data_IF_858960417306
#
_entry.id   IF_858960417306
#
_cell.length_a   1.000
_cell.length_b   1.000
_cell.length_c   1.000
_cell.angle_alpha   90.00
_cell.angle_beta   90.00
_cell.angle_gamma   90.00
#
_symmetry.space_group_name_H-M   'P 1'
#
loop_
_entity.id
_entity.type
_entity.pdbx_description
1 polymer ?
2 non-polymer ?
3 non-polymer ?
4 non-polymer ?
5 water ?
#
# COMPACT_ATOMS: atom_id res chain seq x y z
N UNK A 1 -1.97 23.80 2.64
CA UNK A 1 -2.83 22.57 2.73
C UNK A 1 -2.26 21.43 3.59
N UNK A 2 -2.71 20.21 3.28
CA UNK A 2 -2.41 18.98 4.06
C UNK A 2 -0.95 18.54 4.08
N UNK A 3 -0.43 18.31 5.29
CA UNK A 3 0.71 17.46 5.47
C UNK A 3 0.05 16.27 6.14
N UNK A 4 0.45 15.09 5.73
CA UNK A 4 0.00 13.86 6.38
C UNK A 4 1.25 13.02 6.51
N UNK A 5 1.42 12.42 7.68
CA UNK A 5 2.52 11.52 7.89
C UNK A 5 1.98 10.35 8.72
N UNK A 6 2.04 9.13 8.18
CA UNK A 6 1.53 7.98 8.88
C UNK A 6 2.52 6.84 8.85
N UNK A 7 2.98 6.47 10.06
CA UNK A 7 3.97 5.44 10.23
C UNK A 7 3.42 4.07 10.55
N UNK A 8 2.12 3.98 10.80
CA UNK A 8 1.47 2.72 11.13
C UNK A 8 2.08 1.95 12.31
N UNK A 9 2.56 2.67 13.31
CA UNK A 9 3.19 2.03 14.45
C UNK A 9 2.15 1.46 15.39
N UNK A 10 0.93 1.96 15.31
CA UNK A 10 -0.19 1.46 16.11
C UNK A 10 -1.41 1.14 15.27
N UNK A 11 -1.18 0.48 14.14
CA UNK A 11 -2.26 0.01 13.33
C UNK A 11 -2.77 1.07 12.37
N UNK A 12 -3.94 0.77 11.81
CA UNK A 12 -4.59 1.64 10.85
C UNK A 12 -5.59 2.53 11.59
N UNK A 13 -5.35 3.85 11.60
CA UNK A 13 -6.30 4.71 12.30
C UNK A 13 -7.70 4.67 11.69
N UNK A 14 -8.75 4.85 12.49
CA UNK A 14 -10.11 4.84 12.00
C UNK A 14 -10.43 5.92 10.97
N UNK A 15 -9.59 6.95 10.88
CA UNK A 15 -9.77 8.00 9.89
C UNK A 15 -9.38 7.51 8.48
N UNK A 16 -8.65 6.40 8.39
CA UNK A 16 -8.37 5.78 7.09
C UNK A 16 -9.53 4.86 6.79
N UNK A 17 -9.83 4.66 5.51
CA UNK A 17 -10.89 3.76 5.11
C UNK A 17 -10.30 2.53 4.45
N UNK A 18 -10.87 1.38 4.73
CA UNK A 18 -10.47 0.15 4.04
C UNK A 18 -11.66 -0.38 3.29
N UNK A 19 -11.41 -0.88 2.09
CA UNK A 19 -12.44 -1.53 1.29
C UNK A 19 -11.94 -2.90 0.85
N UNK A 20 -12.68 -3.92 1.27
CA UNK A 20 -12.46 -5.28 0.83
C UNK A 20 -13.37 -5.50 -0.35
N UNK A 21 -12.94 -5.07 -1.53
CA UNK A 21 -13.87 -4.99 -2.65
C UNK A 21 -14.25 -6.35 -3.21
N UNK A 22 -13.34 -7.31 -3.10
CA UNK A 22 -13.60 -8.66 -3.62
C UNK A 22 -14.48 -9.46 -2.64
N UNK A 23 -14.59 -9.03 -1.38
CA UNK A 23 -15.57 -9.58 -0.40
C UNK A 23 -15.15 -10.86 0.32
N UNK A 24 -13.87 -11.22 0.27
CA UNK A 24 -13.41 -12.48 0.94
C UNK A 24 -13.17 -12.37 2.43
N UNK A 25 -13.29 -11.18 2.98
CA UNK A 25 -13.07 -10.97 4.39
C UNK A 25 -11.63 -10.68 4.78
N UNK A 26 -10.77 -10.58 3.77
CA UNK A 26 -9.35 -10.28 3.96
C UNK A 26 -9.04 -8.95 3.28
N UNK A 27 -8.53 -7.99 4.04
CA UNK A 27 -8.17 -6.68 3.49
C UNK A 27 -6.79 -6.28 3.95
N UNK A 28 -6.52 -4.98 3.84
CA UNK A 28 -5.28 -4.42 4.38
C UNK A 28 -5.34 -4.55 5.91
N UNK A 29 -4.23 -4.95 6.51
CA UNK A 29 -4.15 -5.31 7.94
C UNK A 29 -2.90 -4.68 8.54
N UNK A 30 -2.91 -4.42 9.83
CA UNK A 30 -1.71 -3.99 10.52
C UNK A 30 -0.71 -5.13 10.70
N UNK A 31 0.56 -4.84 10.45
CA UNK A 31 1.63 -5.78 10.64
C UNK A 31 2.63 -5.18 11.60
N UNK A 32 3.28 -6.04 12.38
CA UNK A 32 4.42 -5.55 13.14
C UNK A 32 5.46 -6.59 13.40
N UNK A 33 6.63 -6.09 13.80
CA UNK A 33 7.74 -6.99 14.17
C UNK A 33 7.28 -7.93 15.29
N UNK A 34 7.84 -9.17 15.33
CA UNK A 34 8.87 -9.69 14.45
C UNK A 34 8.32 -10.30 13.19
N UNK A 35 7.01 -10.51 13.13
CA UNK A 35 6.47 -11.18 11.95
C UNK A 35 6.58 -10.36 10.70
N UNK A 36 6.16 -9.11 10.81
CA UNK A 36 6.01 -8.24 9.65
C UNK A 36 6.49 -6.86 10.03
N UNK A 37 7.83 -6.71 10.08
CA UNK A 37 8.46 -5.47 10.47
C UNK A 37 8.23 -4.40 9.42
N UNK A 38 8.09 -3.18 9.87
CA UNK A 38 8.04 -2.04 8.96
C UNK A 38 9.38 -1.57 8.44
N UNK A 39 9.32 -0.51 7.66
CA UNK A 39 10.54 0.11 7.13
C UNK A 39 11.16 0.95 8.24
N UNK A 40 12.36 0.56 8.66
CA UNK A 40 13.09 1.27 9.71
C UNK A 40 12.20 1.58 10.90
N UNK A 41 11.34 0.63 11.23
CA UNK A 41 10.29 0.81 12.22
C UNK A 41 9.59 -0.52 12.48
N UNK A 42 8.78 -0.53 13.54
CA UNK A 42 8.14 -1.72 14.11
C UNK A 42 6.83 -2.16 13.43
N UNK A 43 6.13 -1.19 12.87
CA UNK A 43 4.78 -1.38 12.34
C UNK A 43 4.63 -0.97 10.89
N UNK A 44 3.74 -1.67 10.20
CA UNK A 44 3.40 -1.34 8.81
C UNK A 44 2.01 -1.87 8.52
N UNK A 45 1.59 -1.84 7.25
CA UNK A 45 0.38 -2.52 6.84
C UNK A 45 0.70 -3.49 5.72
N UNK A 46 -0.16 -4.49 5.57
CA UNK A 46 0.05 -5.50 4.55
C UNK A 46 -1.27 -6.04 4.03
N UNK A 47 -1.20 -6.61 2.83
CA UNK A 47 -2.34 -7.22 2.19
C UNK A 47 -1.88 -8.52 1.54
N UNK A 48 -2.74 -9.55 1.63
CA UNK A 48 -2.42 -10.93 1.28
C UNK A 48 -2.91 -11.34 -0.10
N UNK A 49 -2.03 -11.98 -0.88
CA UNK A 49 -2.45 -12.79 -2.02
C UNK A 49 -2.42 -14.29 -1.76
N UNK A 50 -1.93 -14.68 -0.57
CA UNK A 50 -1.92 -16.05 -0.08
C UNK A 50 -1.95 -15.92 1.43
N UNK A 51 -2.80 -16.70 2.09
CA UNK A 51 -2.90 -16.66 3.57
C UNK A 51 -2.30 -17.93 4.18
N UNK A 52 -1.61 -17.74 5.29
CA UNK A 52 -1.09 -18.86 6.09
C UNK A 52 -2.18 -19.71 6.72
N UNK A 53 -1.80 -20.90 7.18
CA UNK A 53 -2.68 -21.70 8.04
C UNK A 53 -3.83 -22.39 7.35
N UNK A 54 -3.79 -22.50 6.02
CA UNK A 54 -4.85 -23.17 5.28
C UNK A 54 -5.79 -22.19 4.59
N UNK A 55 -5.56 -20.89 4.80
CA UNK A 55 -6.36 -19.89 4.11
C UNK A 55 -6.14 -20.08 2.61
N UNK A 56 -4.88 -20.11 2.19
CA UNK A 56 -4.54 -20.47 0.83
C UNK A 56 -4.58 -19.30 -0.14
N UNK A 57 -4.73 -19.61 -1.41
CA UNK A 57 -4.66 -18.63 -2.47
C UNK A 57 -5.82 -17.66 -2.40
N UNK A 58 -5.54 -16.36 -2.48
CA UNK A 58 -6.56 -15.33 -2.51
C UNK A 58 -6.52 -14.55 -3.81
N UNK A 59 -7.60 -13.84 -4.12
CA UNK A 59 -7.67 -12.93 -5.24
C UNK A 59 -8.09 -11.51 -4.75
N UNK A 60 -7.14 -10.81 -4.08
CA UNK A 60 -7.48 -9.52 -3.47
C UNK A 60 -7.92 -8.45 -4.48
N UNK A 61 -8.82 -7.60 -4.02
CA UNK A 61 -9.07 -6.31 -4.57
C UNK A 61 -9.34 -5.42 -3.37
N UNK A 62 -8.23 -5.04 -2.71
CA UNK A 62 -8.29 -4.39 -1.37
C UNK A 62 -7.77 -2.97 -1.45
N UNK A 63 -8.50 -2.04 -0.86
CA UNK A 63 -8.17 -0.63 -0.88
C UNK A 63 -7.86 -0.16 0.51
N UNK A 64 -6.83 0.67 0.62
CA UNK A 64 -6.49 1.41 1.84
C UNK A 64 -6.47 2.88 1.42
N UNK A 65 -7.30 3.69 2.09
CA UNK A 65 -7.59 5.03 1.64
C UNK A 65 -7.31 6.03 2.75
N UNK A 66 -6.61 7.10 2.39
CA UNK A 66 -6.32 8.19 3.32
C UNK A 66 -7.54 8.88 3.88
N UNK A 67 -7.36 9.57 5.01
CA UNK A 67 -8.33 10.59 5.36
C UNK A 67 -8.41 11.66 4.27
N UNK A 68 -9.44 12.49 4.34
CA UNK A 68 -9.58 13.56 3.38
C UNK A 68 -8.39 14.50 3.42
N UNK A 69 -8.02 14.98 2.24
CA UNK A 69 -6.84 15.79 2.02
C UNK A 69 -7.23 17.17 1.47
N UNK A 70 -6.39 18.17 1.78
CA UNK A 70 -6.55 19.55 1.31
C UNK A 70 -5.34 19.90 0.48
N UNK A 71 -5.51 19.80 -0.84
CA UNK A 71 -4.40 19.92 -1.77
C UNK A 71 -4.77 20.81 -2.93
N UNK A 72 -5.08 22.08 -2.63
CA UNK A 72 -5.57 22.98 -3.70
C UNK A 72 -4.57 23.21 -4.84
N UNK A 73 -3.28 23.12 -4.60
CA UNK A 73 -2.32 23.12 -5.73
C UNK A 73 -1.48 21.85 -5.73
N UNK A 74 -2.11 20.75 -5.36
CA UNK A 74 -1.47 19.43 -5.48
C UNK A 74 -0.51 19.18 -4.35
N UNK A 75 0.23 18.08 -4.46
CA UNK A 75 1.21 17.71 -3.46
C UNK A 75 2.06 16.56 -3.91
N UNK A 76 2.89 16.07 -2.98
CA UNK A 76 3.84 15.01 -3.25
C UNK A 76 3.59 13.91 -2.24
N UNK A 77 3.45 12.70 -2.75
CA UNK A 77 3.28 11.50 -1.92
C UNK A 77 4.55 10.67 -2.00
N UNK A 78 5.02 10.22 -0.83
CA UNK A 78 6.06 9.21 -0.77
C UNK A 78 5.61 8.10 0.15
N UNK A 79 6.07 6.88 -0.16
CA UNK A 79 5.78 5.73 0.69
C UNK A 79 6.79 4.67 0.36
N UNK A 80 6.83 3.65 1.20
CA UNK A 80 7.73 2.50 1.06
C UNK A 80 6.88 1.24 0.84
N UNK A 81 7.36 0.36 -0.04
CA UNK A 81 6.70 -0.88 -0.36
C UNK A 81 7.71 -2.02 -0.45
N UNK A 82 7.26 -3.21 -0.12
CA UNK A 82 8.04 -4.40 -0.37
C UNK A 82 7.13 -5.57 -0.51
N UNK A 83 7.74 -6.66 -0.98
CA UNK A 83 7.19 -8.00 -0.88
C UNK A 83 7.65 -8.57 0.44
N UNK A 84 6.73 -9.10 1.23
CA UNK A 84 7.11 -9.71 2.49
C UNK A 84 8.04 -10.91 2.32
N UNK A 85 7.79 -11.74 1.29
CA UNK A 85 8.58 -12.96 1.08
C UNK A 85 9.24 -12.86 -0.28
N UNK A 86 10.58 -12.75 -0.29
CA UNK A 86 11.35 -12.59 -1.52
C UNK A 86 11.20 -13.70 -2.54
N UNK A 87 10.79 -14.89 -2.09
CA UNK A 87 10.53 -16.02 -3.01
C UNK A 87 9.12 -15.98 -3.62
N UNK A 88 8.28 -15.05 -3.16
CA UNK A 88 6.91 -14.89 -3.62
C UNK A 88 6.62 -13.41 -3.75
N UNK A 89 7.35 -12.73 -4.63
CA UNK A 89 7.45 -11.28 -4.55
C UNK A 89 6.54 -10.51 -5.51
N UNK A 90 5.94 -11.20 -6.46
CA UNK A 90 5.22 -10.54 -7.55
C UNK A 90 3.82 -10.12 -7.16
N UNK A 91 3.76 -9.07 -6.33
CA UNK A 91 2.50 -8.45 -5.98
C UNK A 91 2.26 -7.23 -6.84
N UNK A 92 1.02 -7.07 -7.26
CA UNK A 92 0.60 -5.98 -8.12
C UNK A 92 -0.24 -5.00 -7.34
N UNK A 93 0.00 -3.72 -7.57
CA UNK A 93 -0.75 -2.70 -6.87
C UNK A 93 -0.81 -1.44 -7.70
N UNK A 94 -1.69 -0.55 -7.28
CA UNK A 94 -1.76 0.78 -7.91
C UNK A 94 -2.08 1.80 -6.84
N UNK A 95 -1.72 3.06 -7.09
CA UNK A 95 -2.06 4.19 -6.28
C UNK A 95 -2.92 5.13 -7.10
N UNK A 96 -4.04 5.59 -6.53
CA UNK A 96 -5.01 6.44 -7.22
C UNK A 96 -5.27 7.69 -6.42
N UNK A 97 -5.69 8.74 -7.12
CA UNK A 97 -6.22 9.96 -6.51
C UNK A 97 -7.68 10.09 -6.88
N UNK A 98 -8.49 10.48 -5.92
CA UNK A 98 -9.84 10.94 -6.20
C UNK A 98 -10.01 12.39 -5.80
N UNK A 99 -10.72 13.14 -6.64
CA UNK A 99 -11.13 14.50 -6.36
C UNK A 99 -12.52 14.61 -5.74
N UNK A 100 -13.23 13.47 -5.71
CA UNK A 100 -14.66 13.46 -5.32
C UNK A 100 -14.83 12.66 -4.04
N UNK A 101 -15.21 11.41 -4.18
CA UNK A 101 -15.48 10.59 -3.02
C UNK A 101 -14.42 9.54 -2.72
N UNK A 102 -14.72 8.74 -1.71
CA UNK A 102 -13.82 7.69 -1.25
C UNK A 102 -14.37 6.28 -1.39
N UNK A 103 -15.25 6.07 -2.35
CA UNK A 103 -15.68 4.73 -2.64
C UNK A 103 -14.71 4.13 -3.68
N UNK A 104 -14.64 2.81 -3.79
CA UNK A 104 -13.78 2.19 -4.79
C UNK A 104 -13.96 2.78 -6.17
N UNK A 105 -15.20 2.98 -6.57
CA UNK A 105 -15.51 3.49 -7.90
C UNK A 105 -15.03 4.90 -8.20
N UNK A 106 -14.70 5.66 -7.16
CA UNK A 106 -14.12 7.01 -7.31
C UNK A 106 -12.64 7.03 -7.65
N UNK A 107 -11.98 5.88 -7.53
CA UNK A 107 -10.54 5.81 -7.77
C UNK A 107 -10.24 5.29 -9.15
N UNK A 108 -10.13 6.21 -10.11
CA UNK A 108 -9.89 5.79 -11.48
C UNK A 108 -8.60 6.35 -12.08
N UNK A 109 -8.06 7.40 -11.46
CA UNK A 109 -6.83 7.97 -11.96
C UNK A 109 -5.67 7.25 -11.30
N UNK A 110 -5.13 6.23 -11.98
CA UNK A 110 -3.97 5.49 -11.49
C UNK A 110 -2.75 6.31 -11.72
N UNK A 111 -2.17 6.76 -10.63
CA UNK A 111 -0.95 7.58 -10.66
C UNK A 111 0.30 6.76 -10.80
N UNK A 112 0.25 5.55 -10.27
CA UNK A 112 1.35 4.60 -10.23
C UNK A 112 0.73 3.20 -10.26
N UNK A 113 1.23 2.32 -11.09
CA UNK A 113 0.75 0.95 -11.13
C UNK A 113 1.92 0.07 -11.49
N UNK A 114 2.18 -0.97 -10.71
CA UNK A 114 3.32 -1.83 -10.95
C UNK A 114 3.19 -3.17 -10.28
N UNK A 115 3.99 -4.11 -10.76
CA UNK A 115 4.18 -5.41 -10.10
C UNK A 115 5.57 -5.41 -9.49
N UNK A 116 5.65 -5.71 -8.20
CA UNK A 116 6.91 -5.72 -7.50
C UNK A 116 7.76 -6.83 -8.10
N UNK A 117 9.04 -6.51 -8.28
CA UNK A 117 10.08 -7.42 -8.81
C UNK A 117 11.04 -7.79 -7.70
N UNK A 118 11.40 -9.07 -7.55
CA UNK A 118 12.47 -9.44 -6.61
C UNK A 118 13.81 -8.87 -7.10
N UNK A 119 14.66 -8.48 -6.15
CA UNK A 119 15.97 -7.88 -6.45
C UNK A 119 16.95 -8.95 -6.97
C UNK A 123 24.65 -14.30 -10.78
N UNK A 124 25.17 -15.13 -11.70
CA UNK A 124 24.82 -16.54 -11.69
C UNK A 124 25.45 -17.33 -10.53
N UNK A 125 26.32 -16.71 -9.73
CA UNK A 125 26.92 -17.39 -8.56
C UNK A 125 25.85 -17.68 -7.53
N UNK A 126 25.89 -18.87 -6.93
CA UNK A 126 25.00 -19.18 -5.82
C UNK A 126 25.40 -18.39 -4.55
N UNK A 127 24.45 -17.59 -4.09
CA UNK A 127 24.68 -16.74 -2.95
C UNK A 127 23.39 -16.70 -2.13
N UNK A 128 23.50 -16.48 -0.83
CA UNK A 128 22.32 -16.52 0.02
C UNK A 128 21.63 -15.15 -0.07
N UNK A 129 20.33 -15.15 -0.30
CA UNK A 129 19.62 -13.88 -0.49
C UNK A 129 18.73 -13.63 0.70
N UNK A 130 18.09 -12.46 0.71
CA UNK A 130 17.27 -12.08 1.83
C UNK A 130 16.02 -12.97 1.77
N UNK A 131 15.48 -13.27 2.94
CA UNK A 131 14.21 -13.99 3.07
C UNK A 131 13.07 -13.03 2.71
N UNK A 132 13.17 -11.80 3.20
CA UNK A 132 12.16 -10.77 3.01
C UNK A 132 12.53 -9.88 1.85
N UNK A 133 11.55 -9.35 1.14
CA UNK A 133 11.84 -8.46 0.02
C UNK A 133 12.46 -7.14 0.48
N UNK A 134 13.26 -6.51 -0.37
CA UNK A 134 13.86 -5.21 -0.05
C UNK A 134 12.76 -4.14 -0.05
N UNK A 135 12.83 -3.21 0.91
CA UNK A 135 11.99 -1.99 0.88
C UNK A 135 12.46 -1.03 -0.18
N UNK A 136 11.53 -0.55 -0.99
CA UNK A 136 11.77 0.48 -1.99
C UNK A 136 10.86 1.66 -1.76
N UNK A 137 11.32 2.85 -2.07
CA UNK A 137 10.57 4.07 -1.87
C UNK A 137 9.98 4.53 -3.20
N UNK A 138 8.74 5.03 -3.16
CA UNK A 138 8.04 5.51 -4.35
C UNK A 138 7.63 6.96 -4.10
N UNK A 139 7.65 7.74 -5.17
CA UNK A 139 7.29 9.16 -5.13
C UNK A 139 6.31 9.41 -6.24
N UNK A 140 5.17 9.98 -5.86
CA UNK A 140 4.02 10.20 -6.75
C UNK A 140 3.53 11.64 -6.64
N UNK A 141 3.34 12.32 -7.76
CA UNK A 141 2.75 13.67 -7.74
C UNK A 141 1.24 13.54 -7.66
N UNK A 142 0.64 14.35 -6.78
CA UNK A 142 -0.80 14.32 -6.58
C UNK A 142 -1.41 15.53 -7.27
N UNK A 143 -2.37 15.31 -8.15
CA UNK A 143 -2.99 16.46 -8.83
C UNK A 143 -3.66 17.46 -7.89
N UNK A 144 -3.75 18.70 -8.35
CA UNK A 144 -4.52 19.71 -7.62
C UNK A 144 -5.97 19.24 -7.44
N UNK A 145 -6.54 19.47 -6.25
CA UNK A 145 -7.89 19.06 -5.94
C UNK A 145 -8.05 17.64 -5.45
N UNK A 146 -6.94 16.92 -5.33
CA UNK A 146 -6.98 15.56 -4.78
C UNK A 146 -7.53 15.64 -3.37
N UNK A 147 -8.54 14.82 -3.09
CA UNK A 147 -9.12 14.76 -1.75
C UNK A 147 -8.76 13.45 -1.06
N UNK A 148 -8.64 12.38 -1.83
CA UNK A 148 -8.24 11.08 -1.24
C UNK A 148 -7.22 10.38 -2.08
N UNK A 149 -6.34 9.62 -1.44
CA UNK A 149 -5.43 8.72 -2.09
C UNK A 149 -5.76 7.30 -1.67
N UNK A 150 -5.76 6.39 -2.65
CA UNK A 150 -6.00 4.97 -2.41
C UNK A 150 -4.83 4.15 -2.85
N UNK A 151 -4.50 3.17 -2.02
CA UNK A 151 -3.56 2.09 -2.34
C UNK A 151 -4.36 0.82 -2.57
N UNK A 152 -4.24 0.24 -3.76
CA UNK A 152 -5.08 -0.86 -4.16
C UNK A 152 -4.22 -2.07 -4.47
N UNK A 153 -4.47 -3.17 -3.76
CA UNK A 153 -3.83 -4.48 -4.04
C UNK A 153 -4.80 -5.31 -4.83
N UNK A 154 -4.45 -5.59 -6.08
CA UNK A 154 -5.42 -6.19 -7.02
C UNK A 154 -4.67 -6.85 -8.14
N UNK A 155 -5.38 -7.60 -8.98
CA UNK A 155 -4.72 -8.35 -10.10
C UNK A 155 -3.48 -9.08 -9.59
N UNK A 156 -3.65 -9.67 -8.40
CA UNK A 156 -2.61 -10.38 -7.70
C UNK A 156 -3.19 -11.70 -7.20
N UNK A 157 -2.39 -12.74 -7.29
CA UNK A 157 -2.81 -14.00 -6.67
C UNK A 157 -1.61 -14.92 -6.45
N UNK A 158 -1.64 -15.64 -5.35
CA UNK A 158 -0.73 -16.76 -5.13
C UNK A 158 0.73 -16.39 -5.03
N UNK A 159 1.00 -15.28 -4.35
CA UNK A 159 2.35 -14.88 -4.00
C UNK A 159 2.43 -14.91 -2.48
N UNK A 160 2.48 -13.76 -1.81
CA UNK A 160 2.38 -13.81 -0.34
C UNK A 160 1.74 -12.53 0.17
N UNK A 161 2.52 -11.59 0.64
CA UNK A 161 2.00 -10.26 1.04
C UNK A 161 2.72 -9.15 0.33
N UNK A 162 1.99 -8.05 0.12
CA UNK A 162 2.58 -6.76 -0.11
C UNK A 162 2.52 -5.98 1.20
N UNK A 163 3.63 -5.33 1.53
CA UNK A 163 3.73 -4.51 2.72
C UNK A 163 3.92 -3.04 2.28
N UNK A 164 3.37 -2.13 3.07
CA UNK A 164 3.33 -0.71 2.79
C UNK A 164 3.62 0.02 4.10
N UNK A 165 4.46 1.07 4.03
CA UNK A 165 4.83 1.81 5.25
C UNK A 165 5.17 3.25 4.95
N UNK A 166 5.10 4.06 6.02
CA UNK A 166 5.71 5.39 6.09
C UNK A 166 5.19 6.28 4.96
N UNK A 167 3.91 6.52 5.00
CA UNK A 167 3.22 7.33 3.98
C UNK A 167 3.31 8.78 4.38
N UNK A 168 3.81 9.59 3.47
CA UNK A 168 3.95 11.04 3.70
C UNK A 168 3.37 11.82 2.52
N UNK A 169 2.56 12.82 2.81
CA UNK A 169 2.00 13.69 1.77
C UNK A 169 2.34 15.11 2.17
N UNK A 170 2.99 15.83 1.26
CA UNK A 170 3.34 17.24 1.47
C UNK A 170 2.57 18.04 0.45
N UNK A 171 1.85 19.06 0.89
CA UNK A 171 1.12 19.96 0.01
C UNK A 171 2.13 20.89 -0.70
N UNK A 172 1.90 21.15 -1.97
CA UNK A 172 2.58 22.25 -2.64
C UNK A 172 1.94 23.55 -2.08
N UNK A 173 0.62 23.52 -1.87
CA UNK A 173 -0.14 24.37 -1.00
X LIG B 1 -10.21 -9.07 -0.01
X LIG C 1 6.22 2.04 10.20
X LIG D 1 -3.90 24.21 -10.28
X LIG D 1 -2.69 24.45 -10.02
X LIG D 1 -4.30 23.50 -11.33
X LIG D 1 -4.81 24.66 -9.45
X LIG E 1 3.99 -19.62 -6.46
X LIG E 1 5.10 -20.18 -6.73
X LIG E 1 2.91 -20.31 -6.18
X LIG E 1 4.01 -18.31 -6.52
X LIG F 1 -6.97 11.55 12.86
X LIG F 1 -7.22 10.12 12.83
X LIG F 1 -7.91 12.33 11.94
X LIG F 1 -9.29 12.10 12.30
X LIG F 1 -7.55 13.81 11.95
X LIG F 1 -8.21 14.52 10.92
X LIG G 1 -9.57 0.91 9.14
X LIG G 1 -10.24 1.12 8.10
X LIG G 1 -9.14 1.91 9.92
X LIG G 1 -9.29 -0.35 9.49
X LIG H 1 -4.21 10.95 10.23
X LIG H 1 -4.14 12.39 10.18
X LIG H 1 -2.92 10.43 9.59
X LIG H 1 -2.89 8.99 9.69
X LIG H 1 -1.67 11.06 10.22
X LIG H 1 -1.13 12.20 9.50
#
# INVERSE_FOLDING_TARGET
>A
GTTLSESFENGIPASWKTIDADGDGHGWKPGNAPGIAGYNSNGCVYSESFGLGGIGVLTPDNYLITPALDLPNGGKLTFWVCAQDANYASEHYAVYASSTGNDASNFTNALLEETITAKGVRSPKAIRGRIQGTWRQKTVDLPAGTKYVAFRHFQSTDMFYIDLDEVEIKANG
>B hetero
1 CA CA
>C hetero
1 CA CA
>D hetero
1 GAI C N1 N2 N3
>E hetero
1 GAI C N1 N2 N3
>F hetero
1 GOL C1 O1 C2 O2 C3 O3
>G hetero
1 GAI C N1 N2 N3
>H hetero
1 GOL C1 O1 C2 O2 C3 O3
#
